data_IF_920009953565
#
_entry.id   IF_920009953565
#
_cell.length_a   1.000
_cell.length_b   1.000
_cell.length_c   1.000
_cell.angle_alpha   90.00
_cell.angle_beta   90.00
_cell.angle_gamma   90.00
#
_symmetry.space_group_name_H-M   'P 1'
#
loop_
_entity.id
_entity.type
_entity.pdbx_description
1 polymer ?
#
# COMPACT_ATOMS: atom_id res chain seq x y z
N UNK A 1 0.25 18.16 3.14
CA UNK A 1 0.45 17.90 4.21
C UNK A 1 -0.46 17.56 5.37
N UNK A 2 -0.59 17.11 6.34
CA UNK A 2 -1.88 16.99 7.34
C UNK A 2 -1.90 17.56 8.28
N UNK A 3 -3.20 18.46 8.36
CA UNK A 3 -3.41 19.16 9.56
C UNK A 3 -3.65 18.19 11.18
N UNK A 4 -3.27 18.17 11.75
CA UNK A 4 -3.57 17.42 12.98
C UNK A 4 -4.41 18.13 13.88
N UNK A 5 -4.70 19.15 13.85
CA UNK A 5 -5.58 19.95 14.31
C UNK A 5 -6.72 20.68 13.72
N UNK A 6 -7.23 20.11 12.76
CA UNK A 6 -8.47 19.67 12.09
C UNK A 6 -9.90 19.52 12.88
N UNK A 7 -11.00 20.60 13.12
CA UNK A 7 -12.01 20.33 13.71
C UNK A 7 -13.10 19.81 12.79
N UNK A 8 -12.90 19.60 11.25
CA UNK A 8 -13.59 19.20 10.70
C UNK A 8 -13.03 18.35 9.22
N UNK A 9 -13.39 17.61 8.45
CA UNK A 9 -12.93 16.67 7.76
C UNK A 9 -12.14 17.73 6.38
N UNK A 10 -12.99 18.60 6.21
CA UNK A 10 -12.45 19.59 4.91
C UNK A 10 -10.92 19.91 5.15
N UNK A 11 -11.09 20.39 6.50
CA UNK A 11 -9.34 21.14 7.38
C UNK A 11 -8.35 19.87 7.07
N UNK A 12 -8.45 18.36 7.11
CA UNK A 12 -7.37 17.89 7.36
C UNK A 12 -6.59 18.07 6.66
N UNK A 13 -6.70 18.65 5.10
CA UNK A 13 -5.55 18.75 4.20
C UNK A 13 -5.47 20.17 4.08
N UNK A 14 -3.96 20.42 4.61
CA UNK A 14 -3.73 21.69 4.51
C UNK A 14 -3.00 22.06 3.04
N UNK A 15 -3.84 22.11 1.93
CA UNK A 15 -4.10 22.60 0.31
C UNK A 15 -2.79 24.04 -0.02
N UNK A 16 -2.46 24.49 1.05
CA UNK A 16 -2.08 25.81 0.88
C UNK A 16 -0.06 25.39 1.02
N UNK A 17 -0.28 24.24 1.54
CA UNK A 17 1.62 23.69 1.97
C UNK A 17 1.21 22.60 1.21
N UNK A 18 0.36 21.50 0.48
CA UNK A 18 0.46 20.59 -0.57
C UNK A 18 1.46 21.11 -1.66
N UNK A 19 2.42 19.96 -1.91
CA UNK A 19 2.59 20.48 -3.58
C UNK A 19 1.85 19.02 -4.31
N UNK A 20 1.07 19.80 -4.92
CA UNK A 20 0.21 19.33 -5.49
C UNK A 20 0.88 18.35 -6.81
N UNK A 21 1.39 16.96 -6.78
CA UNK A 21 1.80 16.27 -7.98
C UNK A 21 0.67 16.30 -8.34
N UNK A 22 0.64 16.84 -10.02
CA UNK A 22 -0.36 16.40 -10.75
C UNK A 22 -0.38 14.72 -10.69
N UNK A 23 -1.50 14.20 -10.01
CA UNK A 23 -2.20 12.69 -10.41
C UNK A 23 -1.69 12.48 -11.96
N UNK A 24 -1.35 10.99 -12.16
CA UNK A 24 -0.84 10.82 -13.14
C UNK A 24 -2.38 10.72 -14.45
N UNK A 25 -3.28 11.11 -13.31
CA UNK A 25 -4.92 10.84 -13.95
C UNK A 25 -5.21 12.34 -15.08
N UNK A 26 -4.33 13.60 -13.97
CA UNK A 26 -4.44 14.98 -14.41
C UNK A 26 -3.97 15.12 -15.61
N UNK A 27 -2.46 14.42 -15.94
CA UNK A 27 -1.58 14.77 -16.83
C UNK A 27 -2.43 14.59 -18.63
N UNK A 28 -3.49 13.65 -18.45
CA UNK A 28 -4.14 13.20 -19.19
C UNK A 28 -5.33 13.55 -19.59
N UNK A 29 -6.09 14.94 -18.58
CA UNK A 29 -7.63 15.46 -18.25
C UNK A 29 -7.33 16.51 -18.76
N UNK A 30 -7.86 17.04 -19.84
CA UNK A 30 -8.10 18.87 -20.17
C UNK A 30 -8.80 19.34 -19.22
N UNK A 31 -8.21 21.08 -18.81
CA UNK A 31 -9.30 21.54 -18.17
C UNK A 31 -10.52 21.80 -18.32
N UNK A 32 -10.92 21.45 -20.14
CA UNK A 32 -12.07 21.74 -20.15
C UNK A 32 -13.22 20.19 -19.68
N UNK A 33 -12.30 19.07 -19.34
CA UNK A 33 -12.72 17.45 -19.01
C UNK A 33 -13.65 17.86 -18.02
N UNK A 34 -12.44 18.41 -16.62
CA UNK A 34 -12.48 18.95 -15.29
C UNK A 34 -13.36 19.41 -15.20
N UNK A 35 -13.67 20.75 -15.77
CA UNK A 35 -15.04 21.36 -15.54
C UNK A 35 -16.26 21.00 -16.49
N UNK A 36 -16.27 20.44 -17.04
CA UNK A 36 -17.53 19.05 -17.19
C UNK A 36 -17.47 18.08 -16.56
N UNK A 37 -17.18 17.39 -15.64
CA UNK A 37 -16.75 16.57 -14.52
C UNK A 37 -17.47 17.67 -13.17
N UNK A 38 -17.22 19.11 -13.31
CA UNK A 38 -17.78 19.89 -12.07
C UNK A 38 -19.32 20.51 -12.53
N UNK A 39 -19.76 20.17 -13.66
CA UNK A 39 -21.27 20.51 -14.14
C UNK A 39 -21.93 19.53 -13.92
N UNK A 40 -22.96 19.55 -13.35
CA UNK A 40 -23.98 18.33 -13.38
C UNK A 40 -24.40 17.27 -14.77
N UNK A 41 -23.88 18.20 -15.81
CA UNK A 41 -23.79 17.55 -17.09
C UNK A 41 -23.43 15.68 -17.15
N UNK A 42 -22.26 15.91 -16.37
CA UNK A 42 -21.44 14.47 -16.34
C UNK A 42 -21.77 13.75 -15.47
N UNK A 43 -22.42 12.88 -15.98
CA UNK A 43 -22.93 12.14 -14.51
C UNK A 43 -21.63 11.27 -14.37
N UNK A 44 -20.59 11.53 -13.07
CA UNK A 44 -20.12 10.87 -12.25
C UNK A 44 -19.33 9.32 -12.88
N UNK A 45 -20.32 8.43 -13.80
CA UNK A 45 -20.10 7.07 -14.34
C UNK A 45 -18.76 7.15 -14.99
N UNK A 46 -18.60 8.61 -15.95
CA UNK A 46 -17.80 8.57 -16.43
C UNK A 46 -15.79 8.65 -16.18
N UNK A 47 -15.57 8.83 -14.94
CA UNK A 47 -14.65 8.15 -14.00
C UNK A 47 -14.28 6.85 -14.15
N UNK A 48 -13.32 6.64 -15.45
CA UNK A 48 -13.07 5.08 -15.54
C UNK A 48 -13.21 4.16 -14.58
N UNK A 49 -14.48 3.06 -14.29
CA UNK A 49 -14.38 2.24 -13.57
C UNK A 49 -13.24 1.34 -13.17
N UNK A 50 -12.96 1.79 -12.41
CA UNK A 50 -11.32 0.84 -12.10
C UNK A 50 -11.80 -0.11 -10.96
N UNK A 51 -11.58 -1.48 -11.59
CA UNK A 51 -12.28 -2.57 -10.90
C UNK A 51 -11.62 -2.90 -9.53
N UNK A 52 -12.29 -1.35 -8.71
CA UNK A 52 -11.78 -1.18 -7.23
C UNK A 52 -11.85 -1.98 -6.16
N UNK A 53 -13.16 -2.88 -6.70
CA UNK A 53 -13.43 -4.50 -5.25
C UNK A 53 -12.75 -5.51 -6.51
N UNK A 54 -12.04 -5.91 -7.02
CA UNK A 54 -11.34 -6.64 -7.20
C UNK A 54 -10.98 -7.63 -5.79
N UNK A 55 -11.47 -8.90 -6.13
CA UNK A 55 -10.55 -9.99 -5.27
C UNK A 55 -8.94 -9.73 -5.27
N UNK A 56 -8.32 -9.53 -5.79
CA UNK A 56 -7.09 -9.06 -5.49
C UNK A 56 -6.99 -7.51 -5.00
N UNK A 57 -7.56 -6.74 -5.23
CA UNK A 57 -7.44 -5.54 -4.30
C UNK A 57 -7.78 -5.28 -2.89
N UNK A 58 -8.92 -6.34 -2.44
CA UNK A 58 -9.12 -6.50 -1.47
C UNK A 58 -7.72 -7.30 -0.52
N UNK A 59 -7.49 -8.09 -1.23
CA UNK A 59 -6.21 -9.46 -0.47
C UNK A 59 -4.93 -8.48 -0.40
N UNK A 60 -4.68 -7.46 -1.43
CA UNK A 60 -3.37 -6.72 -1.06
C UNK A 60 -3.64 -5.96 0.05
N UNK A 61 -5.28 -5.36 0.08
CA UNK A 61 -5.25 -4.66 1.60
C UNK A 61 -5.14 -5.17 2.53
N UNK A 62 -5.65 -6.50 2.49
CA UNK A 62 -5.69 -7.31 3.72
C UNK A 62 -4.33 -7.65 4.12
N UNK A 63 -3.26 -7.76 3.00
CA UNK A 63 -2.28 -8.36 3.46
C UNK A 63 -1.24 -6.79 3.93
N UNK A 64 -1.73 -5.39 3.59
CA UNK A 64 -0.78 -4.56 3.85
C UNK A 64 -1.22 -4.24 5.17
N UNK A 65 -2.31 -4.21 5.43
CA UNK A 65 -2.79 -4.23 7.03
C UNK A 65 -2.58 -5.01 7.97
N UNK A 66 -2.45 -6.61 7.53
CA UNK A 66 -2.08 -7.70 8.56
C UNK A 66 -0.44 -7.09 8.57
N UNK A 67 0.66 -7.09 7.95
CA UNK A 67 1.56 -6.50 7.86
C UNK A 67 1.88 -5.27 8.60
N UNK A 68 1.09 -4.07 8.72
CA UNK A 68 1.19 -3.35 9.11
C UNK A 68 1.00 -3.32 10.85
N UNK A 69 0.04 -3.90 10.59
CA UNK A 69 -0.49 -4.68 12.66
C UNK A 69 0.43 -4.95 13.29
N UNK A 70 0.92 -5.87 12.78
CA UNK A 70 2.48 -6.46 13.43
C UNK A 70 3.34 -5.46 13.83
N UNK A 71 3.53 -4.43 13.18
CA UNK A 71 4.73 -3.23 13.45
C UNK A 71 4.02 -1.91 14.16
N UNK A 72 2.91 -1.98 14.51
CA UNK A 72 2.30 -1.12 15.01
C UNK A 72 2.77 -0.58 16.65
N UNK A 73 2.99 0.43 17.11
CA UNK A 73 3.19 0.44 18.33
C UNK A 73 4.50 -0.07 18.76
N UNK A 74 5.16 -0.04 19.82
CA UNK A 74 6.50 -0.31 20.54
C UNK A 74 6.54 -1.98 20.87
N UNK A 75 5.67 -2.65 21.21
CA UNK A 75 5.80 -4.14 21.50
C UNK A 75 5.78 -4.92 20.09
N UNK A 76 4.88 -4.44 19.98
CA UNK A 76 4.60 -5.50 18.66
C UNK A 76 6.13 -5.33 17.67
N UNK A 77 6.26 -4.28 17.30
CA UNK A 77 7.56 -3.73 16.90
C UNK A 77 8.87 -4.07 16.83
N UNK A 78 8.92 -4.16 18.53
CA UNK A 78 10.40 -4.85 18.84
C UNK A 78 10.41 -6.35 18.72
N UNK A 79 9.22 -7.02 19.54
CA UNK A 79 8.84 -8.16 19.02
C UNK A 79 9.46 -8.45 17.36
N UNK A 80 8.39 -7.80 16.52
CA UNK A 80 9.07 -8.23 15.11
C UNK A 80 10.50 -8.54 14.73
N UNK A 81 11.16 -7.45 15.15
CA UNK A 81 12.37 -7.32 14.97
C UNK A 81 13.36 -7.98 15.41
N UNK A 82 12.90 -8.33 16.91
CA UNK A 82 13.68 -9.09 17.66
C UNK A 82 13.50 -10.67 17.06
N UNK A 83 12.13 -11.05 16.40
CA UNK A 83 12.05 -12.41 16.03
C UNK A 83 12.53 -11.93 14.39
N UNK A 84 12.65 -11.67 13.46
CA UNK A 84 13.58 -10.97 12.55
C UNK A 84 15.02 -11.52 12.61
N UNK A 85 16.11 -10.90 13.58
CA UNK A 85 16.82 -11.18 13.64
C UNK A 85 17.46 -12.60 14.19
N UNK A 86 16.39 -12.93 14.90
CA UNK A 86 16.61 -14.53 15.41
C UNK A 86 16.83 -15.76 13.84
N UNK A 87 15.41 -15.24 13.57
CA UNK A 87 15.57 -15.76 11.82
C UNK A 87 16.83 -15.60 10.92
N UNK A 88 17.13 -14.61 10.79
CA UNK A 88 18.49 -14.39 10.00
C UNK A 88 19.57 -14.86 11.19
N UNK A 89 19.50 -15.07 12.36
CA UNK A 89 20.87 -15.90 12.87
C UNK A 89 20.70 -17.28 12.26
N UNK A 90 19.60 -17.90 12.23
CA UNK A 90 19.46 -18.99 11.95
C UNK A 90 19.87 -19.53 10.29
N UNK A 91 19.79 -18.36 9.99
CA UNK A 91 20.07 -18.89 7.99
C UNK A 91 21.36 -18.82 8.05
N UNK A 92 21.88 -19.76 7.46
CA UNK A 92 23.37 -20.05 6.93
C UNK A 92 23.70 -18.91 6.04
N UNK A 93 24.93 -18.31 6.27
CA UNK A 93 25.45 -17.59 5.39
C UNK A 93 26.04 -18.49 4.10
N UNK A 94 25.88 -17.61 3.36
CA UNK A 94 26.32 -18.52 1.84
C UNK A 94 27.19 -17.24 0.66
N UNK A 95 28.35 -17.80 0.27
CA UNK A 95 29.40 -17.06 -0.53
C UNK A 95 28.55 -16.59 -1.60
N UNK A 96 27.89 -17.97 -2.46
CA UNK A 96 27.57 -17.51 -3.53
C UNK A 96 25.93 -18.39 -3.24
N UNK A 97 25.22 -18.07 -4.77
CA UNK A 97 23.95 -18.57 -4.62
C UNK A 97 23.59 -19.67 -4.84
N UNK A 98 24.80 -20.59 -5.67
CA UNK A 98 24.79 -22.27 -5.92
C UNK A 98 24.59 -22.46 -4.33
N UNK A 99 25.44 -22.09 -3.49
CA UNK A 99 25.89 -22.89 -1.91
C UNK A 99 24.60 -23.32 -1.40
N UNK A 100 23.10 -21.81 -1.66
CA UNK A 100 21.77 -22.65 -1.17
C UNK A 100 21.51 -23.92 -1.92
N UNK A 101 21.25 -24.85 -1.25
CA UNK A 101 20.86 -26.15 -1.34
C UNK A 101 18.86 -25.98 -0.48
N UNK A 102 18.24 -25.88 -1.78
CA UNK A 102 17.17 -26.07 -1.55
C UNK A 102 16.12 -27.14 -0.76
N UNK A 103 15.95 -27.47 0.91
CA UNK A 103 15.75 -28.47 1.26
C UNK A 103 13.93 -29.22 0.45
N UNK A 104 14.01 -29.53 -0.87
CA UNK A 104 13.00 -30.63 -0.81
C UNK A 104 12.41 -31.29 -0.30
N UNK A 105 11.35 -31.31 0.04
CA UNK A 105 10.38 -32.30 1.40
C UNK A 105 10.17 -32.96 0.46
N UNK A 106 10.36 -34.43 0.20
CA UNK A 106 9.65 -35.20 -0.77
C UNK A 106 9.00 -35.90 0.25
N UNK A 107 7.80 -35.76 0.14
CA UNK A 107 6.48 -36.56 0.59
C UNK A 107 7.03 -38.09 0.14
N UNK A 108 7.59 -38.97 1.12
CA UNK A 108 7.17 -40.35 1.11
C UNK A 108 6.10 -40.72 0.56
N UNK A 109 5.86 -41.58 -0.27
CA UNK A 109 4.31 -41.81 -0.79
C UNK A 109 4.56 -43.82 0.36
N UNK A 110 3.74 -43.86 0.85
CA UNK A 110 2.80 -44.81 1.45
C UNK A 110 2.30 -45.37 0.81
#
# INVERSE_FOLDING_TARGET
MINFQASDYNEIINWNSCVICPAALAEDTSEGDIKSLNSDTMPIREIQKFACHTQAVERCMNFVTEAWNKVCGHEPRDSHIQATLKSRSIMPNFSIKSDFKCVVKTKKKE
#
